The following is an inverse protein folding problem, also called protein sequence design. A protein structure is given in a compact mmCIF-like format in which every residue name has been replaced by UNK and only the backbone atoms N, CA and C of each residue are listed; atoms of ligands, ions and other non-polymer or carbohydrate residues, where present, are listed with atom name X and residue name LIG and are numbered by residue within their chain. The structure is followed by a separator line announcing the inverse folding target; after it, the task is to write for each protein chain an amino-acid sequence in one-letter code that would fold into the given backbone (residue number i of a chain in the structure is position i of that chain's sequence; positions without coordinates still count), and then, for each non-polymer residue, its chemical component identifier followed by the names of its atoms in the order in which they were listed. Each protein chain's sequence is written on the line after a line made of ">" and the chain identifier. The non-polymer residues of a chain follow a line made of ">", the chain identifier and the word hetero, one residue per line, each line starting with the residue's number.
data_IF_570619011303
#
_entry.id   IF_570619011303
#
_cell.length_a   1.000
_cell.length_b   1.000
_cell.length_c   1.000
_cell.angle_alpha   90.00
_cell.angle_beta   90.00
_cell.angle_gamma   90.00
#
_symmetry.space_group_name_H-M   'P 1'
#
loop_
_entity.id
_entity.type
_entity.pdbx_description
1 polymer ?
#
# COMPACT_ATOMS: atom_id res chain seq x y z
N UNK A 1 35.81 -15.08 26.24
CA UNK A 1 35.98 -15.14 24.72
C UNK A 1 34.65 -16.02 23.99
N UNK A 2 33.67 -15.38 23.75
CA UNK A 2 32.10 -16.35 23.50
C UNK A 2 31.99 -15.86 21.49
N UNK A 3 32.40 -16.84 21.10
CA UNK A 3 31.60 -17.46 19.46
C UNK A 3 30.44 -16.63 19.57
N UNK A 4 30.23 -15.30 18.89
CA UNK A 4 29.04 -14.97 18.28
C UNK A 4 28.85 -15.43 17.18
N UNK A 5 27.92 -16.33 16.56
CA UNK A 5 27.84 -17.17 15.35
C UNK A 5 27.48 -16.22 13.86
N UNK A 6 28.33 -16.08 12.79
CA UNK A 6 27.94 -15.05 11.98
C UNK A 6 26.03 -15.23 11.50
N UNK A 7 25.42 -13.55 11.91
CA UNK A 7 24.22 -13.68 10.65
C UNK A 7 23.67 -14.10 9.39
N UNK A 8 22.89 -14.58 9.23
CA UNK A 8 22.43 -15.40 8.24
C UNK A 8 21.94 -14.07 7.67
N UNK A 9 21.75 -12.70 7.76
CA UNK A 9 21.32 -12.40 6.54
C UNK A 9 22.55 -11.33 5.66
N UNK A 10 23.66 -11.86 5.71
CA UNK A 10 24.45 -11.16 4.64
C UNK A 10 24.29 -12.21 3.21
N UNK A 11 23.42 -12.34 2.55
CA UNK A 11 23.56 -12.53 1.25
C UNK A 11 23.00 -11.44 0.06
N UNK A 12 23.98 -10.67 -0.36
CA UNK A 12 24.00 -9.97 -1.20
C UNK A 12 24.18 -10.47 -2.11
N UNK A 13 22.56 -10.90 -2.53
CA UNK A 13 22.11 -11.25 -3.99
C UNK A 13 22.58 -9.89 -4.86
N UNK A 14 22.63 -9.94 -6.41
CA UNK A 14 23.15 -8.76 -7.17
C UNK A 14 21.64 -7.84 -6.82
N UNK A 15 22.43 -6.87 -7.05
CA UNK A 15 21.43 -5.39 -6.55
C UNK A 15 20.49 -5.21 -8.36
N UNK A 16 19.90 -5.54 -7.27
CA UNK A 16 18.26 -5.43 -8.12
C UNK A 16 18.02 -4.17 -8.67
N UNK A 17 18.53 -3.91 -9.67
CA UNK A 17 17.96 -2.55 -10.26
C UNK A 17 16.89 -2.01 -9.58
N UNK A 18 16.88 -1.18 -8.44
CA UNK A 18 15.75 -0.70 -7.51
C UNK A 18 14.26 -0.31 -8.53
N UNK A 19 13.67 -1.34 -8.38
CA UNK A 19 11.95 -1.31 -8.87
C UNK A 19 11.33 0.43 -8.80
N UNK A 20 11.62 0.64 -8.02
CA UNK A 20 11.41 2.12 -7.61
C UNK A 20 12.23 2.94 -7.64
N UNK A 21 12.47 4.04 -8.14
CA UNK A 21 13.50 4.90 -8.62
C UNK A 21 13.36 6.49 -8.36
N UNK A 22 14.20 7.51 -8.64
CA UNK A 22 13.90 8.73 -8.07
C UNK A 22 13.69 9.31 -8.92
N UNK A 23 13.26 8.60 -10.79
CA UNK A 23 12.82 8.99 -12.03
C UNK A 23 11.16 9.19 -11.76
N UNK A 24 10.46 8.07 -10.96
CA UNK A 24 9.51 7.75 -10.65
C UNK A 24 8.88 9.00 -9.78
N UNK A 25 9.87 9.52 -8.91
CA UNK A 25 9.77 10.50 -8.20
C UNK A 25 9.54 11.92 -8.51
N UNK A 26 10.33 12.43 -9.53
CA UNK A 26 10.51 13.04 -10.80
C UNK A 26 9.66 13.10 -11.51
N UNK A 27 8.53 12.47 -11.91
CA UNK A 27 7.41 12.33 -12.87
C UNK A 27 6.46 12.76 -11.99
N UNK A 28 6.21 11.96 -10.73
CA UNK A 28 4.97 12.26 -10.02
C UNK A 28 5.39 14.16 -9.85
N UNK A 29 6.61 14.61 -9.06
CA UNK A 29 7.04 15.95 -8.91
C UNK A 29 6.62 16.95 -9.99
N UNK A 30 6.79 16.27 -11.15
CA UNK A 30 7.14 17.29 -12.45
C UNK A 30 5.16 17.36 -12.79
N UNK A 31 4.60 16.37 -12.37
CA UNK A 31 2.48 16.73 -12.60
C UNK A 31 2.47 17.57 -12.06
N UNK A 32 2.80 17.35 -10.24
CA UNK A 32 2.31 18.50 -9.24
C UNK A 32 2.79 19.98 -9.39
N UNK A 33 4.28 20.06 -10.30
CA UNK A 33 4.71 21.53 -10.26
C UNK A 33 4.15 21.82 -11.55
N UNK A 34 4.04 21.12 -12.40
CA UNK A 34 2.96 21.71 -14.09
C UNK A 34 1.84 22.24 -13.46
N UNK A 35 0.99 21.43 -12.99
CA UNK A 35 -0.28 21.75 -12.61
C UNK A 35 -0.65 22.90 -11.38
N UNK A 36 0.63 23.68 -10.77
CA UNK A 36 0.81 24.42 -9.77
C UNK A 36 1.31 25.59 -10.62
N UNK A 37 2.50 25.90 -11.89
CA UNK A 37 2.99 26.33 -12.86
C UNK A 37 2.30 26.37 -13.69
N UNK A 38 1.13 27.65 -14.33
CA UNK A 38 0.47 27.15 -16.05
C UNK A 38 1.33 27.49 -17.15
N UNK A 39 2.76 28.18 -16.66
CA UNK A 39 3.63 28.38 -17.67
C UNK A 39 4.56 27.26 -18.14
N UNK A 40 4.95 25.86 -17.14
CA UNK A 40 5.46 25.13 -17.30
C UNK A 40 4.64 23.85 -18.21
N UNK A 41 5.48 22.94 -19.26
CA UNK A 41 5.57 22.08 -19.34
C UNK A 41 5.99 20.71 -19.23
N UNK A 42 4.97 19.48 -18.85
CA UNK A 42 5.60 18.38 -18.57
C UNK A 42 6.74 17.98 -19.58
N UNK A 43 7.33 17.15 -18.68
CA UNK A 43 8.96 16.02 -18.75
C UNK A 43 8.38 15.24 -19.25
N UNK A 44 8.68 14.31 -20.32
CA UNK A 44 7.88 13.10 -20.77
C UNK A 44 9.14 11.73 -19.96
N UNK A 45 8.66 11.01 -19.13
CA UNK A 45 9.20 10.11 -18.49
C UNK A 45 10.38 9.04 -19.44
N UNK A 46 11.05 8.89 -18.86
CA UNK A 46 12.56 7.82 -19.21
C UNK A 46 12.54 6.76 -19.06
N UNK A 47 11.64 6.23 -18.12
CA UNK A 47 11.32 4.98 -17.55
C UNK A 47 10.56 4.38 -18.35
N UNK A 48 10.40 2.77 -18.22
CA UNK A 48 9.79 1.82 -19.08
C UNK A 48 8.14 2.17 -17.84
N UNK A 49 6.80 2.31 -19.20
CA UNK A 49 5.56 2.09 -18.26
C UNK A 49 5.32 0.58 -17.65
N UNK A 50 5.90 0.13 -16.76
CA UNK A 50 5.74 -0.80 -16.58
C UNK A 50 4.05 -1.06 -15.52
N UNK A 51 3.77 -2.09 -15.10
CA UNK A 51 2.39 -1.45 -14.18
C UNK A 51 2.79 -2.22 -12.77
N UNK A 52 2.13 -1.27 -11.78
CA UNK A 52 1.98 -1.54 -10.47
C UNK A 52 1.29 -0.81 -10.11
N UNK A 53 0.72 -1.59 -8.68
CA UNK A 53 -0.34 -0.77 -7.51
C UNK A 53 1.12 -0.06 -7.02
N UNK A 54 0.00 1.21 -7.04
CA UNK A 54 1.52 2.31 -6.75
C UNK A 54 0.50 3.29 -5.34
N UNK A 55 1.35 3.89 -4.49
CA UNK A 55 0.85 5.09 -3.42
C UNK A 55 1.93 6.08 -3.93
N UNK A 56 1.46 7.57 -4.11
CA UNK A 56 2.31 8.43 -4.22
C UNK A 56 1.60 9.68 -2.42
N UNK A 57 3.08 9.82 -2.13
CA UNK A 57 3.37 10.45 -0.91
C UNK A 57 3.75 11.40 -0.65
N UNK A 58 3.35 12.80 -0.40
CA UNK A 58 3.84 14.04 0.09
C UNK A 58 4.30 14.57 1.24
N UNK A 59 5.66 14.96 1.97
CA UNK A 59 5.60 14.80 3.02
C UNK A 59 6.28 16.59 2.87
N UNK A 60 6.37 17.28 4.55
CA UNK A 60 6.59 18.55 3.71
C UNK A 60 8.10 18.32 5.53
N UNK A 61 9.19 18.75 4.77
CA UNK A 61 10.34 19.02 5.23
C UNK A 61 10.64 20.02 6.36
N UNK A 62 11.13 20.19 7.00
CA UNK A 62 11.91 21.06 8.21
C UNK A 62 13.39 20.57 8.32
N UNK A 63 14.19 21.71 8.22
CA UNK A 63 15.45 21.63 9.11
C UNK A 63 15.38 21.08 10.43
N UNK A 64 16.44 19.97 10.97
CA UNK A 64 16.25 19.93 12.38
C UNK A 64 14.79 18.78 12.54
N UNK A 65 13.49 18.23 11.57
CA UNK A 65 12.63 17.87 11.82
C UNK A 65 12.79 16.65 11.01
N UNK A 66 12.11 15.44 11.63
CA UNK A 66 11.50 14.35 10.66
C UNK A 66 10.51 14.97 9.45
N UNK A 67 10.60 14.35 8.52
CA UNK A 67 9.62 14.47 7.40
C UNK A 67 8.04 14.05 7.94
N UNK A 68 7.10 15.64 7.89
CA UNK A 68 5.76 15.43 8.53
C UNK A 68 4.39 14.97 7.02
N UNK A 69 3.95 14.12 7.32
CA UNK A 69 2.49 13.67 6.21
C UNK A 69 2.21 14.75 5.50
N UNK A 70 1.96 15.08 4.44
CA UNK A 70 1.04 16.23 4.05
C UNK A 70 0.35 16.10 2.70
N UNK A 71 0.23 14.83 2.13
CA UNK A 71 -0.96 14.09 1.77
C UNK A 71 -0.30 12.66 1.08
N UNK A 72 -1.03 11.29 1.16
CA UNK A 72 -0.73 10.22 1.14
C UNK A 72 -2.16 9.47 0.19
N UNK A 73 -2.03 9.16 -1.04
CA UNK A 73 -3.15 8.42 -1.90
C UNK A 73 -2.54 7.19 -2.90
N UNK A 74 -3.15 6.19 -3.16
CA UNK A 74 -2.68 5.18 -4.19
C UNK A 74 -3.46 4.01 -4.27
N UNK A 75 -3.45 2.76 -5.05
CA UNK A 75 -4.31 2.16 -5.45
C UNK A 75 -3.62 0.53 -5.19
N UNK A 76 -4.38 -0.29 -5.19
CA UNK A 76 -4.10 -1.89 -5.10
C UNK A 76 -4.03 -2.42 -6.40
N UNK A 77 -4.72 -1.91 -7.29
CA UNK A 77 -5.28 -2.27 -8.83
C UNK A 77 -3.62 -1.70 -9.41
N UNK A 78 -3.08 -2.84 -10.38
CA UNK A 78 -2.03 -2.53 -10.95
C UNK A 78 -2.39 -1.03 -12.39
N UNK A 79 -1.78 -0.22 -12.55
CA UNK A 79 -1.60 1.45 -12.92
C UNK A 79 -0.50 1.01 -13.99
N UNK A 80 0.15 1.38 -15.33
CA UNK A 80 0.80 2.14 -15.84
C UNK A 80 1.26 3.42 -14.98
N UNK A 81 2.78 2.89 -14.88
CA UNK A 81 3.44 3.87 -13.85
C UNK A 81 3.08 5.42 -14.86
N UNK A 82 3.50 5.86 -15.76
CA UNK A 82 3.08 7.01 -16.23
C UNK A 82 2.18 7.95 -15.95
N UNK A 83 0.60 7.55 -16.02
CA UNK A 83 -0.33 7.80 -16.44
C UNK A 83 -0.81 7.82 -14.54
N UNK A 84 -0.15 6.29 -13.68
CA UNK A 84 -0.43 6.53 -12.65
C UNK A 84 -0.24 7.38 -11.59
N UNK A 85 1.19 7.30 -11.99
CA UNK A 85 2.18 8.04 -10.72
C UNK A 85 1.76 9.50 -11.06
N UNK A 86 1.45 10.25 -12.47
CA UNK A 86 1.24 11.49 -12.29
C UNK A 86 -0.24 12.05 -11.91
N UNK A 87 -1.03 11.12 -12.01
CA UNK A 87 -2.67 10.85 -11.66
C UNK A 87 -2.94 11.01 -9.82
N UNK A 88 -2.12 10.19 -9.32
CA UNK A 88 -1.94 10.01 -7.92
C UNK A 88 -0.97 11.06 -7.28
N UNK A 89 -0.32 11.46 -8.21
CA UNK A 89 0.27 12.86 -7.26
C UNK A 89 -0.48 13.99 -6.82
N UNK A 90 -1.10 13.97 -8.01
CA UNK A 90 -2.43 14.95 -8.15
C UNK A 90 -3.52 15.23 -7.24
N UNK A 91 -4.01 13.52 -6.82
CA UNK A 91 -5.11 13.05 -6.24
C UNK A 91 -4.33 13.29 -4.77
N UNK A 92 -3.36 12.57 -4.39
CA UNK A 92 -2.46 12.97 -3.15
C UNK A 92 -1.85 14.51 -2.38
N UNK A 93 -2.13 15.16 -4.17
CA UNK A 93 -1.71 16.23 -3.47
C UNK A 93 -2.87 17.46 -3.23
N UNK A 94 -4.30 17.34 -3.86
CA UNK A 94 -5.32 18.04 -3.95
C UNK A 94 -6.70 17.60 -3.44
N UNK A 95 -6.87 16.24 -3.25
CA UNK A 95 -7.92 15.22 -2.68
C UNK A 95 -7.54 14.45 -1.46
N UNK A 96 -6.33 14.31 -0.98
CA UNK A 96 -6.65 13.83 0.03
C UNK A 96 -7.43 14.72 1.62
N UNK A 97 -8.66 14.37 1.87
CA UNK A 97 -9.72 15.04 2.81
C UNK A 97 -8.76 15.60 4.06
N UNK A 98 -7.92 14.44 4.40
CA UNK A 98 -7.06 14.37 5.61
C UNK A 98 -6.70 16.28 5.84
N UNK A 99 -6.11 16.53 5.00
CA UNK A 99 -4.99 17.85 4.15
C UNK A 99 -5.71 18.66 3.49
N UNK A 100 -5.50 20.32 3.36
CA UNK A 100 -6.00 21.03 2.60
C UNK A 100 -5.28 20.77 1.42
N UNK A 101 -5.21 21.31 0.24
CA UNK A 101 -4.46 21.41 -0.90
C UNK A 101 -3.41 21.82 -1.35
N UNK A 102 -2.43 21.50 -1.47
CA UNK A 102 -1.24 21.56 -1.59
C UNK A 102 -1.06 23.19 -2.72
N UNK A 103 -0.05 24.27 -1.64
CA UNK A 103 0.07 25.36 -2.59
C UNK A 103 1.55 25.33 -3.38
N UNK A 104 1.43 26.00 -4.48
CA UNK A 104 2.84 26.61 -4.87
C UNK A 104 3.68 27.11 -3.67
N UNK A 105 3.31 27.38 -2.90
CA UNK A 105 4.33 28.25 -2.29
C UNK A 105 4.85 27.16 -0.73
N UNK A 106 4.32 25.87 -0.70
CA UNK A 106 4.86 24.87 -0.21
C UNK A 106 5.86 23.70 -0.71
N UNK A 107 5.97 24.51 -2.03
CA UNK A 107 6.76 23.00 -2.81
C UNK A 107 8.05 23.03 -2.56
N UNK A 108 8.82 23.88 -2.32
CA UNK A 108 10.36 24.34 -1.81
C UNK A 108 10.59 23.25 -0.38
N UNK A 109 9.62 23.31 0.18
CA UNK A 109 9.16 22.19 1.49
C UNK A 109 9.33 21.00 1.47
N UNK A 110 8.45 20.64 0.03
CA UNK A 110 7.92 19.13 0.18
C UNK A 110 9.27 17.85 -0.11
N UNK A 111 8.85 17.08 -0.14
CA UNK A 111 9.35 15.69 -0.55
C UNK A 111 7.92 14.75 -0.99
N UNK A 112 8.47 14.14 -2.27
CA UNK A 112 7.73 13.22 -3.34
C UNK A 112 8.17 11.69 -2.47
N UNK A 113 7.27 10.63 -2.14
CA UNK A 113 7.64 8.88 -1.86
C UNK A 113 7.08 8.88 -2.48
N UNK A 114 7.38 7.50 -3.38
CA UNK A 114 6.96 6.93 -4.52
C UNK A 114 6.69 5.08 -4.08
N UNK A 115 5.75 4.68 -3.52
CA UNK A 115 6.04 3.11 -3.02
C UNK A 115 5.01 2.35 -4.58
N UNK A 116 5.58 1.46 -4.83
CA UNK A 116 5.48 0.43 -5.64
C UNK A 116 5.37 -1.23 -4.90
N UNK A 117 4.19 -1.60 -5.05
CA UNK A 117 3.84 -2.70 -4.80
C UNK A 117 3.98 -4.28 -5.28
N UNK A 118 5.28 -4.98 -4.78
CA UNK A 118 5.37 -5.56 -5.78
C UNK A 118 5.82 -7.19 -5.36
N UNK A 119 6.27 -8.31 -5.80
CA UNK A 119 6.69 -9.55 -5.05
C UNK A 119 5.34 -10.21 -5.11
N UNK A 120 4.17 -9.79 -5.25
CA UNK A 120 2.60 -10.61 -4.79
C UNK A 120 2.95 -11.95 -4.56
N UNK A 121 2.42 -12.91 -3.69
CA UNK A 121 2.81 -14.46 -3.47
C UNK A 121 1.26 -14.11 -2.63
N UNK A 122 0.34 -15.51 -3.11
CA UNK A 122 -0.37 -16.11 -2.08
C UNK A 122 0.30 -16.98 -1.25
N UNK A 123 0.02 -16.83 -0.18
CA UNK A 123 0.73 -17.61 1.07
C UNK A 123 -0.43 -18.55 1.57
N UNK A 124 0.62 -19.88 1.69
CA UNK A 124 0.29 -21.35 2.76
C UNK A 124 -0.93 -21.14 3.96
N UNK A 125 -0.85 -20.07 4.85
CA UNK A 125 -1.69 -20.12 5.76
C UNK A 125 -1.84 -18.60 5.62
N UNK A 126 -2.93 -18.24 6.52
CA UNK A 126 -3.23 -16.91 7.34
C UNK A 126 -2.25 -15.94 7.80
N UNK A 127 -1.16 -16.91 8.50
CA UNK A 127 0.11 -16.99 9.10
C UNK A 127 1.65 -16.65 8.25
N UNK A 128 1.18 -17.06 7.01
CA UNK A 128 2.72 -17.08 5.99
C UNK A 128 3.23 -15.78 5.43
N UNK A 129 3.49 -15.21 6.39
CA UNK A 129 4.26 -13.81 6.06
C UNK A 129 5.07 -13.37 7.41
N UNK A 130 5.76 -12.08 6.65
CA UNK A 130 6.73 -12.09 7.91
C UNK A 130 6.89 -9.91 8.19
N UNK A 131 6.54 -10.14 10.00
CA UNK A 131 6.33 -8.98 10.08
C UNK A 131 7.44 -7.58 9.88
N UNK A 132 7.14 -6.75 9.24
CA UNK A 132 7.66 -5.42 8.39
C UNK A 132 8.44 -5.61 7.66
N UNK A 133 8.61 -6.98 6.65
CA UNK A 133 8.37 -7.38 5.61
C UNK A 133 6.96 -7.24 4.49
N UNK A 134 6.31 -7.73 5.20
CA UNK A 134 5.21 -8.41 3.89
C UNK A 134 4.13 -7.44 4.88
N UNK A 135 3.46 -6.76 3.44
CA UNK A 135 2.00 -6.32 3.46
C UNK A 135 1.15 -7.42 3.58
N UNK A 136 -0.37 -6.98 3.57
CA UNK A 136 -0.89 -8.58 3.57
C UNK A 136 -2.46 -7.79 2.88
N UNK A 137 -2.22 -8.55 2.04
CA UNK A 137 -3.71 -8.36 1.28
C UNK A 137 -5.22 -9.71 1.60
N UNK A 138 -5.74 -9.62 1.99
CA UNK A 138 -6.89 -10.53 2.71
C UNK A 138 -8.12 -10.45 2.09
N UNK A 139 -8.54 -12.29 1.66
CA UNK A 139 -10.05 -12.35 1.23
C UNK A 139 -10.76 -13.28 1.78
N UNK A 140 -11.72 -12.99 2.74
CA UNK A 140 -12.84 -14.57 3.06
C UNK A 140 -14.23 -13.99 2.51
N UNK A 141 -15.04 -14.90 2.18
CA UNK A 141 -16.06 -15.16 2.22
C UNK A 141 -16.94 -14.78 3.08
N UNK A 142 -18.60 -14.61 3.00
CA UNK A 142 -19.16 -14.29 4.35
C UNK A 142 -19.07 -15.29 5.49
N UNK A 143 -19.17 -15.28 6.65
CA UNK A 143 -18.93 -16.21 7.83
C UNK A 143 -19.89 -17.14 7.82
N UNK A 144 -21.15 -16.59 7.81
CA UNK A 144 -22.22 -17.56 7.29
C UNK A 144 -22.57 -18.74 6.20
N UNK A 145 -21.47 -18.59 4.97
CA UNK A 145 -20.88 -19.86 4.58
C UNK A 145 -20.09 -20.39 4.71
N UNK A 146 -19.36 -20.09 6.40
CA UNK A 146 -18.04 -21.60 6.55
C UNK A 146 -19.28 -22.21 7.26
N UNK A 147 -20.82 -22.32 7.50
CA UNK A 147 -21.54 -23.07 8.32
C UNK A 147 -21.54 -24.08 7.47
N UNK A 148 -20.81 -25.19 7.27
CA UNK A 148 -21.32 -26.67 6.57
C UNK A 148 -20.32 -27.36 7.10
N UNK A 149 -20.53 -28.31 8.20
CA UNK A 149 -20.66 -29.99 8.39
C UNK A 149 -20.52 -30.15 9.91
N UNK A 150 -21.24 -29.70 10.92
CA UNK A 150 -21.51 -30.54 12.19
C UNK A 150 -22.53 -30.08 12.92
N UNK A 151 -23.93 -30.68 12.79
CA UNK A 151 -24.75 -31.08 13.79
C UNK A 151 -25.93 -31.86 12.62
N UNK A 152 -26.11 -32.99 13.04
CA UNK A 152 -27.21 -33.51 12.74
C UNK A 152 -28.67 -32.64 12.47
N UNK A 153 -29.11 -32.95 11.37
CA UNK A 153 -30.65 -32.43 11.06
C UNK A 153 -31.38 -32.90 12.13
N UNK A 154 -32.08 -31.97 12.20
CA UNK A 154 -32.98 -31.43 13.24
C UNK A 154 -34.55 -31.61 12.41
N UNK A 155 -35.24 -32.38 12.48
CA UNK A 155 -36.34 -32.40 11.65
C UNK A 155 -37.59 -31.73 11.75
N UNK A 156 -37.46 -30.59 12.80
CA UNK A 156 -38.22 -29.48 12.93
C UNK A 156 -37.19 -27.97 13.59
N UNK A 157 -37.19 -27.64 12.30
CA UNK A 157 -37.17 -25.84 11.69
C UNK A 157 -37.46 -25.57 10.71
N UNK A 158 -39.19 -24.64 11.03
CA UNK A 158 -39.42 -23.92 10.44
C UNK A 158 -39.59 -22.67 10.49
N UNK A 159 -38.07 -21.68 10.46
CA UNK A 159 -37.85 -20.94 10.21
C UNK A 159 -37.62 -20.13 8.83
N UNK A 160 -38.83 -19.24 8.33
CA UNK A 160 -39.22 -18.54 7.76
C UNK A 160 -38.45 -17.49 6.98
N UNK A 161 -37.62 -17.08 7.60
CA UNK A 161 -36.52 -16.45 7.56
C UNK A 161 -34.90 -16.56 7.10
N UNK A 162 -35.25 -17.86 6.05
CA UNK A 162 -33.91 -17.45 5.05
C UNK A 162 -33.72 -16.40 4.39
N UNK A 163 -33.09 -15.41 4.42
CA UNK A 163 -32.71 -14.38 3.43
C UNK A 163 -31.91 -14.35 2.26
N UNK A 164 -32.56 -14.39 1.38
CA UNK A 164 -32.54 -14.43 -0.18
C UNK A 164 -31.31 -14.02 -0.19
N UNK A 165 -30.27 -15.55 -0.55
CA UNK A 165 -28.95 -14.96 -0.80
C UNK A 165 -28.50 -14.59 -2.18
N UNK A 166 -28.90 -13.21 -1.58
CA UNK A 166 -28.47 -12.11 -2.94
C UNK A 166 -27.05 -11.74 -2.60
N UNK A 167 -26.27 -12.25 -3.82
CA UNK A 167 -24.96 -11.74 -3.84
C UNK A 167 -23.94 -12.63 -3.01
N UNK A 168 -22.58 -13.44 -3.09
CA UNK A 168 -21.55 -13.76 -2.65
C UNK A 168 -20.80 -12.81 -1.99
N UNK A 169 -21.27 -12.16 -0.95
CA UNK A 169 -20.39 -11.22 -0.20
C UNK A 169 -18.89 -11.53 0.08
N UNK A 170 -18.37 -10.67 -0.70
CA UNK A 170 -17.01 -11.84 -0.33
C UNK A 170 -16.25 -10.14 0.57
N UNK A 171 -15.46 -10.49 1.60
CA UNK A 171 -14.61 -9.12 2.24
C UNK A 171 -13.30 -9.38 1.95
N UNK A 172 -12.87 -7.83 1.77
CA UNK A 172 -11.12 -7.88 1.61
C UNK A 172 -10.75 -6.68 2.32
N UNK A 173 -9.53 -6.84 2.70
CA UNK A 173 -8.86 -5.87 3.27
C UNK A 173 -7.29 -5.96 3.03
N UNK A 174 -6.70 -4.64 3.26
CA UNK A 174 -4.89 -4.39 3.08
C UNK A 174 -4.53 -3.54 4.41
N UNK A 175 -3.12 -4.30 4.40
CA UNK A 175 -2.45 -3.20 4.95
C UNK A 175 -0.82 -3.60 4.38
N UNK A 176 -0.12 -1.99 4.41
CA UNK A 176 1.35 -2.23 4.13
C UNK A 176 2.59 -3.08 4.87
N UNK A 177 3.12 -3.13 4.84
CA UNK A 177 4.56 -3.71 5.17
C UNK A 177 4.69 -3.13 7.08
N UNK A 178 4.67 -1.49 6.49
CA UNK A 178 5.15 -0.78 7.50
C UNK A 178 3.80 -0.79 8.71
N UNK A 179 2.70 -0.51 8.37
CA UNK A 179 1.38 -0.51 9.41
C UNK A 179 1.48 -1.64 10.38
N UNK A 180 2.05 -2.68 10.28
CA UNK A 180 2.12 -3.76 11.58
C UNK A 180 2.67 -3.58 12.44
N UNK A 181 4.33 -3.40 12.14
CA UNK A 181 5.13 -3.22 12.90
C UNK A 181 4.54 -1.57 13.80
N UNK A 182 4.32 -0.87 13.10
CA UNK A 182 3.54 0.47 13.97
C UNK A 182 2.70 0.14 14.70
N UNK A 183 2.12 -0.73 14.52
CA UNK A 183 1.06 -0.81 15.68
C UNK A 183 0.98 -1.29 16.64
N UNK A 184 2.47 -2.75 16.65
CA UNK A 184 3.08 -3.32 17.49
C UNK A 184 2.01 -4.56 17.57
N UNK A 185 1.19 -4.90 16.36
CA UNK A 185 0.43 -6.04 15.98
C UNK A 185 1.39 -7.47 15.96
N UNK A 186 0.73 -8.42 16.81
CA UNK A 186 1.20 -9.96 16.13
C UNK A 186 0.18 -10.18 15.02
N UNK A 187 0.77 -11.42 14.32
CA UNK A 187 0.49 -11.94 13.17
C UNK A 187 -1.56 -11.89 13.16
N UNK A 188 -2.11 -12.58 14.53
CA UNK A 188 -2.96 -12.82 14.61
C UNK A 188 -3.78 -11.40 14.81
N UNK A 189 -3.71 -10.74 15.89
CA UNK A 189 -4.04 -9.12 15.76
C UNK A 189 -4.03 -8.51 14.51
N UNK A 190 -3.21 -8.65 13.67
CA UNK A 190 -3.02 -8.01 12.63
C UNK A 190 -3.89 -8.30 11.25
N UNK A 191 -4.56 -9.44 11.54
CA UNK A 191 -5.62 -10.62 10.82
C UNK A 191 -6.29 -10.53 11.03
N UNK A 192 -7.17 -10.52 12.42
CA UNK A 192 -8.53 -10.38 13.31
C UNK A 192 -8.72 -8.35 12.85
N UNK A 193 -8.10 -7.28 12.57
CA UNK A 193 -7.65 -6.37 12.65
C UNK A 193 -8.14 -5.77 11.05
N UNK A 194 -7.46 -6.50 10.39
CA UNK A 194 -7.93 -6.84 8.23
C UNK A 194 -9.43 -7.03 8.45
N UNK A 195 -10.24 -8.69 9.08
CA UNK A 195 -11.31 -9.11 8.55
C UNK A 195 -12.03 -7.65 9.55
N UNK A 196 -11.83 -7.39 10.42
CA UNK A 196 -12.84 -6.05 10.90
C UNK A 196 -12.31 -4.41 10.09
N UNK A 197 -11.42 -4.70 9.61
CA UNK A 197 -11.20 -3.29 8.61
C UNK A 197 -11.94 -3.70 7.15
N UNK A 198 -12.05 -4.80 6.68
CA UNK A 198 -13.15 -5.63 5.38
C UNK A 198 -14.50 -5.05 5.62
N UNK A 199 -14.98 -4.45 6.97
CA UNK A 199 -16.49 -4.57 7.47
C UNK A 199 -16.97 -5.87 8.22
N UNK A 200 -16.19 -6.80 8.50
CA UNK A 200 -16.72 -8.07 9.12
C UNK A 200 -16.95 -7.43 10.82
N UNK A 201 -18.39 -7.00 11.26
CA UNK A 201 -18.24 -6.78 12.79
C UNK A 201 -18.51 -7.93 13.83
N UNK A 202 -18.77 -8.91 12.99
CA UNK A 202 -18.91 -10.51 14.00
C UNK A 202 -17.91 -10.58 15.12
N UNK A 203 -18.02 -11.65 15.68
CA UNK A 203 -17.02 -12.97 16.37
C UNK A 203 -15.86 -13.15 15.76
N UNK A 204 -14.17 -13.15 15.52
CA UNK A 204 -13.81 -13.89 14.51
C UNK A 204 -13.28 -15.61 15.31
N UNK A 205 -14.02 -16.63 14.60
CA UNK A 205 -13.88 -18.03 14.83
C UNK A 205 -12.39 -18.33 14.66
N UNK A 206 -12.11 -19.24 14.96
CA UNK A 206 -10.47 -20.08 14.11
C UNK A 206 -10.97 -20.81 12.97
N UNK A 207 -12.44 -20.97 12.58
CA UNK A 207 -12.41 -21.28 11.29
C UNK A 207 -12.22 -19.95 10.26
N UNK A 208 -13.07 -19.01 10.59
CA UNK A 208 -13.30 -17.94 10.06
C UNK A 208 -11.43 -16.79 9.35
N UNK A 209 -10.86 -17.67 10.67
CA UNK A 209 -9.14 -17.15 10.22
C UNK A 209 -8.60 -18.01 9.28
N UNK A 210 -9.09 -18.99 9.19
CA UNK A 210 -8.65 -20.53 8.42
C UNK A 210 -9.33 -20.34 7.25
N UNK A 211 -10.67 -19.33 7.02
CA UNK A 211 -10.93 -19.52 5.57
C UNK A 211 -10.57 -18.43 5.06
N UNK A 212 -9.73 -17.35 5.68
CA UNK A 212 -8.76 -16.04 4.54
C UNK A 212 -7.93 -16.93 3.97
N UNK A 213 -8.50 -16.47 2.49
CA UNK A 213 -6.84 -16.12 1.29
C UNK A 213 -6.33 -15.03 1.35
N UNK A 214 -4.92 -15.56 1.80
CA UNK A 214 -3.97 -14.08 1.93
C UNK A 214 -3.03 -14.19 1.07
N UNK A 215 -2.52 -12.74 0.39
CA UNK A 215 -2.28 -12.65 0.12
C UNK A 215 -0.63 -11.63 0.28
N UNK A 216 0.35 -12.25 0.02
CA UNK A 216 1.77 -11.29 0.61
C UNK A 216 2.08 -10.32 -0.48
N UNK A 217 2.96 -9.39 -0.08
CA UNK A 217 3.40 -8.57 -1.40
C UNK A 217 4.70 -8.00 0.00
N UNK A 218 5.16 -7.27 -1.40
CA UNK A 218 6.93 -6.30 -0.74
C UNK A 218 6.27 -4.60 -1.01
N UNK A 219 6.51 -3.77 -0.50
CA UNK A 219 6.77 -2.86 -0.69
C UNK A 219 8.51 -2.09 -1.09
N UNK A 220 8.26 -1.44 -2.25
CA UNK A 220 9.87 -0.92 -2.89
C UNK A 220 9.42 0.60 -2.88
N UNK A 221 10.00 1.75 -1.94
CA UNK A 221 9.85 2.70 -1.62
C UNK A 221 11.39 3.87 -2.35
N UNK A 222 10.92 4.90 -3.04
CA UNK A 222 11.86 6.20 -2.92
C UNK A 222 11.66 7.30 -2.99
N UNK A 223 12.28 7.99 -2.36
CA UNK A 223 12.11 9.50 -2.01
C UNK A 223 12.96 10.55 -2.19
N UNK A 224 12.00 11.80 -2.92
CA UNK A 224 13.37 12.92 -3.37
C UNK A 224 12.22 13.85 -3.13
N UNK A 225 13.54 14.83 -2.60
CA UNK A 225 13.21 16.50 -2.28
C UNK A 225 13.18 17.27 -3.09
N UNK A 226 12.20 18.66 -2.82
CA UNK A 226 12.43 19.68 -4.20
C UNK A 226 13.53 19.90 -4.44
N UNK A 227 14.79 20.20 -4.19
CA UNK A 227 16.11 20.40 -4.45
C UNK A 227 16.86 19.55 -5.37
N UNK A 228 16.14 18.32 -5.42
CA UNK A 228 16.67 17.56 -6.33
C UNK A 228 15.57 17.45 -7.63
N UNK A 229 14.63 17.61 -7.68
CA UNK A 229 13.66 17.59 -8.63
C UNK A 229 14.20 18.88 -9.20
N UNK A 230 14.31 20.06 -8.49
CA UNK A 230 14.92 20.85 -9.49
C UNK A 230 16.04 20.98 -9.73
N UNK A 231 17.53 20.40 -9.32
CA UNK A 231 18.08 19.79 -10.08
C UNK A 231 17.67 19.57 -11.39
N UNK A 232 17.00 18.40 -11.28
CA UNK A 232 16.66 17.29 -12.32
C UNK A 232 16.06 18.07 -13.52
N UNK A 233 14.72 18.40 -13.22
CA UNK A 233 14.15 19.59 -14.07
C UNK A 233 15.13 20.88 -15.33
N UNK A 234 15.89 21.53 -14.26
CA UNK A 234 16.85 22.00 -15.05
C UNK A 234 17.62 21.46 -16.16
N UNK A 235 18.10 20.44 -15.92
CA UNK A 235 19.01 19.63 -16.52
C UNK A 235 18.14 19.16 -18.09
N UNK A 236 16.79 19.00 -17.66
CA UNK A 236 15.67 18.47 -18.83
C UNK A 236 15.66 19.45 -19.35
N UNK A 237 15.09 21.07 -18.99
CA UNK A 237 14.75 22.09 -19.74
C UNK A 237 15.91 22.78 -20.57
N UNK A 238 16.60 22.37 -20.10
CA UNK A 238 18.18 23.05 -21.26
C UNK A 238 18.52 22.69 -22.40
#
# INVERSE_FOLDING_TARGET
>A
MALVPPDPAANEGPADPSVCTAAHCFHAFDALFCALTPSATPIAPEFPDDKYPLFVTWNTRRPGRLPRLRGCIGNFDPLPLHDGLAEYALVSAFRDSRFRRIERSELESLECGISLLTDFEDADSYLDWTIGVHGIYITFPHPSLLTSASTTPSPMSSYPYLPRLGSKQSFSATYLPDVIPEQGWDKIEAVDSAIHKAGWNGSITEDLRRSVKLRRYQSRLHTVGWDEYIAWRTEHEA
#
